data_IF_368983666185
#
_entry.id   IF_368983666185
#
_cell.length_a   1.000
_cell.length_b   1.000
_cell.length_c   1.000
_cell.angle_alpha   90.00
_cell.angle_beta   90.00
_cell.angle_gamma   90.00
#
_symmetry.space_group_name_H-M   'P 1'
#
loop_
_entity.id
_entity.type
_entity.pdbx_description
1 polymer ?
#
# COMPACT_ATOMS: atom_id res chain seq x y z
N UNK A 1 -4.45 6.44 10.76
CA UNK A 1 -5.75 6.03 10.89
C UNK A 1 -6.23 6.05 8.97
N UNK A 2 -6.57 6.94 8.81
CA UNK A 2 -6.77 7.96 7.02
C UNK A 2 -6.08 7.48 6.01
N UNK A 3 -5.12 7.55 6.01
CA UNK A 3 -3.58 6.60 5.19
C UNK A 3 -4.26 4.55 5.39
N UNK A 4 -4.62 4.45 6.57
CA UNK A 4 -4.89 3.05 6.47
C UNK A 4 -6.37 2.64 5.70
N UNK A 5 -7.17 3.42 5.98
CA UNK A 5 -8.83 3.11 5.19
C UNK A 5 -8.37 3.44 3.56
N UNK A 6 -7.92 4.53 3.44
CA UNK A 6 -7.56 4.79 1.80
C UNK A 6 -7.08 3.69 1.26
N UNK A 7 -5.76 3.28 1.76
CA UNK A 7 -5.20 2.14 1.69
C UNK A 7 -6.33 0.44 1.15
N UNK A 8 -6.75 0.85 2.40
CA UNK A 8 -8.12 -0.54 2.24
C UNK A 8 -9.30 -0.13 0.94
N UNK A 9 -9.59 0.88 1.16
CA UNK A 9 -10.36 1.76 -0.49
C UNK A 9 -9.50 1.18 -1.60
N UNK A 10 -8.46 2.03 -1.37
CA UNK A 10 -7.76 1.76 -3.10
C UNK A 10 -7.46 0.00 -3.19
N UNK A 11 -7.49 -1.13 -2.26
CA UNK A 11 -7.33 -2.37 -2.44
C UNK A 11 -8.90 -2.48 -2.92
N UNK A 12 -9.86 -2.57 -2.32
CA UNK A 12 -10.91 -3.33 -2.55
C UNK A 12 -11.63 -2.82 -4.19
N UNK A 13 -11.16 -1.50 -4.44
CA UNK A 13 -11.19 -0.79 -5.85
C UNK A 13 -10.66 -1.17 -6.61
N UNK A 14 -9.56 -2.01 -6.40
CA UNK A 14 -8.43 -2.86 -7.01
C UNK A 14 -9.23 -3.95 -7.40
N UNK A 15 -9.23 -4.75 -6.68
CA UNK A 15 -9.74 -6.30 -6.42
C UNK A 15 -11.13 -6.52 -6.97
N UNK A 16 -12.13 -5.86 -6.98
CA UNK A 16 -13.02 -5.85 -6.96
C UNK A 16 -13.92 -5.18 -8.35
N UNK A 17 -13.08 -4.39 -9.13
CA UNK A 17 -13.65 -3.68 -10.58
C UNK A 17 -14.87 -3.28 -10.68
N UNK A 18 -15.20 -2.40 -9.59
CA UNK A 18 -16.96 -1.60 -9.69
C UNK A 18 -18.48 -2.83 -9.77
N UNK A 19 -17.77 -3.99 -9.11
CA UNK A 19 -19.06 -4.97 -9.37
C UNK A 19 -19.37 -5.07 -7.87
N UNK A 20 -19.04 -4.60 -6.81
CA UNK A 20 -19.56 -4.87 -5.51
C UNK A 20 -20.10 -3.38 -4.82
N UNK A 21 -20.43 -2.68 -4.84
CA UNK A 21 -20.52 -1.13 -4.54
C UNK A 21 -20.72 -0.99 -2.89
N UNK A 22 -21.18 -2.23 -2.01
CA UNK A 22 -21.65 -2.19 -0.78
C UNK A 22 -20.58 -2.00 -0.14
N UNK A 23 -18.99 -2.44 -0.45
CA UNK A 23 -17.83 -2.47 0.47
C UNK A 23 -17.15 -1.04 0.01
N UNK A 24 -17.36 -0.54 -1.52
CA UNK A 24 -16.77 0.84 -1.83
C UNK A 24 -17.81 1.85 -0.77
N UNK A 25 -18.98 1.76 -0.78
CA UNK A 25 -19.53 2.50 -0.12
C UNK A 25 -19.43 3.00 1.61
N UNK A 26 -18.97 1.86 2.16
CA UNK A 26 -18.56 1.57 3.30
C UNK A 26 -17.57 2.36 3.34
N UNK A 27 -16.60 1.73 2.57
CA UNK A 27 -15.13 2.33 2.43
C UNK A 27 -14.96 3.89 2.58
N UNK A 28 -15.43 4.56 1.75
CA UNK A 28 -16.05 6.16 1.49
C UNK A 28 -16.55 6.26 2.71
N UNK A 29 -17.97 5.79 3.02
CA UNK A 29 -18.62 6.31 4.32
C UNK A 29 -17.30 6.15 5.98
N UNK A 30 -16.53 5.33 6.01
CA UNK A 30 -15.46 5.25 7.20
C UNK A 30 -14.13 6.37 6.34
N UNK A 31 -13.87 6.63 5.22
CA UNK A 31 -13.51 7.90 5.06
C UNK A 31 -13.51 9.43 5.31
N UNK A 32 -14.70 9.64 4.84
CA UNK A 32 -15.22 10.75 5.01
C UNK A 32 -15.57 11.10 6.49
N UNK A 33 -16.06 10.09 7.41
CA UNK A 33 -16.33 10.14 9.21
C UNK A 33 -14.75 10.73 9.65
N UNK A 34 -13.82 10.33 8.96
CA UNK A 34 -11.98 10.37 9.45
C UNK A 34 -11.32 11.40 8.84
N UNK A 35 -12.36 11.65 7.98
CA UNK A 35 -11.43 13.06 7.30
C UNK A 35 -11.18 14.48 7.93
N UNK A 36 -10.42 15.55 8.03
CA UNK A 36 -9.98 16.49 9.06
C UNK A 36 -11.13 17.38 8.55
N UNK A 37 -12.03 18.17 9.43
CA UNK A 37 -11.33 17.71 11.30
C UNK A 37 -12.10 16.17 11.81
N UNK A 38 -11.40 15.84 12.59
CA UNK A 38 -11.87 14.50 13.02
C UNK A 38 -13.05 14.57 13.92
N UNK A 39 -14.27 13.68 13.18
CA UNK A 39 -15.89 14.21 14.52
C UNK A 39 -15.71 13.21 15.33
N UNK A 40 -14.79 12.19 16.01
CA UNK A 40 -14.77 10.95 16.58
C UNK A 40 -13.67 10.89 16.79
N UNK A 41 -13.07 10.52 18.03
CA UNK A 41 -11.60 10.24 18.66
C UNK A 41 -11.67 8.82 18.70
N UNK A 42 -11.05 8.20 17.76
CA UNK A 42 -11.14 6.49 17.83
C UNK A 42 -10.01 6.09 18.30
N UNK A 43 -10.06 5.77 19.25
CA UNK A 43 -8.95 5.53 20.21
C UNK A 43 -8.11 4.11 19.80
N UNK A 44 -6.99 3.96 21.11
CA UNK A 44 -6.39 2.95 20.03
C UNK A 44 -6.88 1.22 20.07
N UNK A 45 -8.21 0.89 20.57
CA UNK A 45 -8.62 -0.31 20.59
C UNK A 45 -9.15 -0.56 18.88
N UNK A 46 -9.78 1.12 18.55
CA UNK A 46 -9.75 0.38 16.96
C UNK A 46 -9.29 0.31 15.98
N UNK A 47 -7.59 1.07 16.07
CA UNK A 47 -6.60 1.07 15.10
C UNK A 47 -5.88 -0.08 15.83
N UNK A 48 -5.62 -1.10 16.53
CA UNK A 48 -5.49 -2.36 16.58
C UNK A 48 -6.49 -3.60 16.05
N UNK A 49 -7.80 -2.94 16.13
CA UNK A 49 -9.32 -3.65 15.72
C UNK A 49 -8.98 -4.34 13.70
N UNK A 50 -8.84 -2.72 13.95
CA UNK A 50 -8.71 -2.60 12.06
C UNK A 50 -7.31 -2.93 11.59
N UNK A 51 -6.16 -3.05 12.07
CA UNK A 51 -5.24 -3.78 11.72
C UNK A 51 -4.91 -5.24 11.44
N UNK A 52 -5.50 -5.79 12.61
CA UNK A 52 -5.39 -7.05 12.55
C UNK A 52 -6.75 -7.52 11.87
N UNK A 53 -8.20 -7.57 11.41
CA UNK A 53 -8.61 -7.29 10.68
C UNK A 53 -7.70 -7.48 8.87
N UNK A 54 -6.89 -6.56 9.14
CA UNK A 54 -6.33 -5.77 7.48
C UNK A 54 -5.31 -7.37 7.55
N UNK A 55 -4.98 -7.49 9.07
CA UNK A 55 -3.54 -8.50 8.85
C UNK A 55 -4.24 -10.09 8.73
N UNK A 56 -5.55 -10.47 9.07
CA UNK A 56 -6.09 -11.62 8.81
C UNK A 56 -6.82 -12.23 7.58
N UNK A 57 -7.49 -10.63 6.77
CA UNK A 57 -7.99 -10.84 5.47
C UNK A 57 -6.99 -10.62 4.56
N UNK A 58 -5.77 -10.75 4.60
CA UNK A 58 -4.83 -10.75 3.98
C UNK A 58 -4.02 -11.49 3.89
N UNK A 59 -3.92 -12.16 4.92
CA UNK A 59 -3.16 -13.99 4.91
C UNK A 59 -4.37 -14.95 4.29
N UNK A 60 -5.47 -14.55 4.72
CA UNK A 60 -6.63 -15.32 3.88
C UNK A 60 -6.75 -15.18 2.64
N UNK A 61 -6.48 -13.94 2.37
CA UNK A 61 -6.62 -13.64 0.36
C UNK A 61 -5.07 -13.72 -0.20
N UNK A 62 -4.22 -14.24 0.32
CA UNK A 62 -2.77 -14.93 -0.33
C UNK A 62 -2.44 -13.19 -0.77
N UNK A 63 -2.68 -12.10 -0.36
CA UNK A 63 -2.16 -11.07 -0.98
C UNK A 63 -1.09 -10.36 0.28
N UNK A 64 -0.28 -11.07 1.27
CA UNK A 64 0.28 -10.24 2.06
C UNK A 64 1.34 -9.39 1.87
N UNK A 65 1.70 -9.93 0.51
CA UNK A 65 2.75 -8.90 0.16
C UNK A 65 2.46 -7.76 -0.10
N UNK A 66 1.27 -7.29 -0.65
CA UNK A 66 0.37 -6.23 -0.97
C UNK A 66 -0.33 -5.19 0.25
N UNK A 67 -0.17 -5.75 1.22
CA UNK A 67 -0.63 -5.25 2.06
C UNK A 67 0.30 -4.98 3.18
N UNK A 68 2.02 -5.58 3.32
CA UNK A 68 3.29 -5.18 3.72
C UNK A 68 3.42 -4.01 3.16
N UNK A 69 3.37 -3.69 1.75
CA UNK A 69 3.90 -2.55 0.96
C UNK A 69 2.84 -1.61 1.51
N UNK A 70 1.59 -1.60 1.47
CA UNK A 70 0.78 -0.34 2.07
C UNK A 70 0.81 -0.04 3.30
N UNK A 71 1.14 -0.75 4.21
CA UNK A 71 1.90 -0.44 5.56
C UNK A 71 3.15 -0.68 5.63
N UNK A 72 4.12 0.26 4.47
CA UNK A 72 5.39 1.21 4.54
C UNK A 72 5.14 1.60 5.34
N UNK A 73 4.80 3.23 5.22
CA UNK A 73 4.70 4.40 5.98
C UNK A 73 4.58 4.19 7.26
N UNK A 74 3.94 3.09 7.25
CA UNK A 74 3.40 2.54 9.38
C UNK A 74 4.69 1.84 9.84
N UNK A 75 5.30 1.08 8.73
CA UNK A 75 6.56 0.60 8.94
C UNK A 75 7.57 0.98 9.74
N UNK A 76 7.89 2.13 8.76
CA UNK A 76 9.10 3.08 8.25
C UNK A 76 8.89 3.55 9.81
N UNK A 77 7.92 4.24 10.49
CA UNK A 77 7.46 4.91 11.47
C UNK A 77 8.08 4.16 12.37
N UNK A 78 7.31 2.93 12.78
CA UNK A 78 8.12 2.22 13.64
C UNK A 78 9.39 2.02 13.61
N UNK A 79 10.33 1.67 12.74
CA UNK A 79 11.34 1.89 12.63
C UNK A 79 12.20 2.85 13.05
N UNK A 80 11.78 4.28 12.56
CA UNK A 80 12.44 4.92 13.60
C UNK A 80 12.10 5.33 14.73
N UNK A 81 10.67 4.91 15.01
CA UNK A 81 10.44 4.96 16.61
C UNK A 81 10.94 3.82 17.61
N UNK A 82 11.43 2.55 16.45
CA UNK A 82 12.11 1.99 17.68
C UNK A 82 13.42 1.78 18.38
N UNK A 83 14.53 2.97 17.89
CA UNK A 83 15.58 3.45 19.16
C UNK A 83 15.06 3.78 20.45
N UNK A 84 13.72 4.23 20.67
CA UNK A 84 13.09 4.84 21.83
C UNK A 84 12.82 3.60 22.75
N UNK A 85 12.01 3.39 23.05
CA UNK A 85 11.38 1.82 23.25
C UNK A 85 12.54 0.76 23.34
N UNK A 86 13.96 0.97 22.86
CA UNK A 86 15.03 0.07 23.27
C UNK A 86 15.93 0.61 24.04
N UNK A 87 15.59 2.10 24.67
CA UNK A 87 16.20 2.84 25.45
C UNK A 87 17.47 3.38 25.29
N UNK A 88 17.49 3.87 23.69
CA UNK A 88 18.94 4.19 23.07
C UNK A 88 18.74 5.88 23.25
N UNK A 89 17.34 6.02 23.40
CA UNK A 89 17.52 7.61 23.21
C UNK A 89 16.14 7.99 24.10
N UNK A 90 16.16 8.81 25.22
CA UNK A 90 15.09 9.41 26.73
C UNK A 90 13.87 9.26 25.61
N UNK A 91 12.72 8.57 26.05
CA UNK A 91 11.63 8.84 25.65
C UNK A 91 10.22 9.72 25.99
N UNK A 92 10.13 10.77 25.66
CA UNK A 92 9.21 11.63 26.02
C UNK A 92 7.60 10.77 26.50
N UNK A 93 6.88 11.56 27.16
CA UNK A 93 5.55 10.68 27.78
C UNK A 93 4.84 10.96 26.16
N UNK A 94 4.99 12.57 25.95
CA UNK A 94 3.89 12.97 24.62
C UNK A 94 5.00 12.76 23.19
N UNK A 95 4.36 11.98 22.08
CA UNK A 95 5.16 11.82 20.71
C UNK A 95 4.84 12.83 19.74
N UNK A 96 3.64 13.56 19.79
CA UNK A 96 2.70 14.02 19.58
C UNK A 96 3.86 15.59 18.93
N UNK A 97 3.58 15.95 17.72
CA UNK A 97 4.17 17.54 17.59
C UNK A 97 3.03 18.65 18.12
N UNK A 98 4.46 19.48 18.76
CA UNK A 98 3.30 20.58 19.13
C UNK A 98 2.44 21.62 18.32
N UNK A 99 1.45 21.87 18.48
CA UNK A 99 0.25 22.61 17.98
C UNK A 99 0.11 23.95 18.47
N UNK A 100 0.50 24.65 17.59
CA UNK A 100 0.21 26.28 17.99
C UNK A 100 -1.14 26.72 17.58
N UNK A 101 -2.02 26.55 18.23
CA UNK A 101 -3.20 27.66 18.04
C UNK A 101 -3.61 28.62 16.94
N UNK A 102 -2.61 29.68 17.28
CA UNK A 102 -2.90 30.69 16.57
C UNK A 102 -2.46 30.74 15.34
N UNK A 103 -1.04 29.47 14.92
CA UNK A 103 -0.75 29.81 12.98
C UNK A 103 -1.26 28.44 12.94
N UNK A 104 -2.08 27.70 13.91
CA UNK A 104 -2.55 26.38 13.16
C UNK A 104 -1.51 25.22 12.63
N UNK A 105 -0.15 25.79 12.44
CA UNK A 105 0.80 24.62 12.08
C UNK A 105 1.30 23.96 13.03
N UNK A 106 1.84 22.61 12.58
CA UNK A 106 2.81 21.69 13.86
C UNK A 106 3.88 21.77 13.67
N UNK A 107 4.84 22.38 14.42
CA UNK A 107 6.08 22.36 15.49
C UNK A 107 6.07 21.22 15.27
N UNK A 108 7.63 20.82 14.49
CA UNK A 108 8.89 19.36 14.49
C UNK A 108 9.29 19.30 15.88
N UNK A 109 9.53 18.23 16.95
CA UNK A 109 9.48 18.00 18.10
C UNK A 109 11.25 17.25 17.54
N UNK A 110 12.15 16.75 18.50
CA UNK A 110 13.20 15.99 18.45
C UNK A 110 13.35 14.62 18.19
N UNK A 111 11.84 14.19 18.68
CA UNK A 111 11.49 13.11 18.90
C UNK A 111 11.44 12.28 17.53
N UNK A 112 11.61 11.03 17.85
CA UNK A 112 11.67 9.53 16.82
C UNK A 112 10.39 9.10 15.82
N UNK A 113 9.69 10.36 15.81
CA UNK A 113 8.75 10.18 14.50
C UNK A 113 8.58 10.51 13.80
N UNK A 114 8.00 9.98 11.92
CA UNK A 114 8.09 10.06 10.86
C UNK A 114 7.27 11.62 10.62
N UNK A 115 6.46 11.67 11.46
CA UNK A 115 5.59 13.01 11.45
C UNK A 115 6.56 14.12 11.33
N UNK A 116 6.88 13.65 12.81
CA UNK A 116 8.64 14.90 13.49
C UNK A 116 9.54 14.76 12.51
N UNK A 117 10.22 13.85 11.67
CA UNK A 117 10.81 13.78 10.58
C UNK A 117 10.86 14.39 9.47
N UNK A 118 9.27 13.95 9.20
CA UNK A 118 9.40 15.14 7.98
C UNK A 118 9.23 16.58 8.11
N UNK A 119 8.46 16.68 9.74
CA UNK A 119 8.07 18.43 9.87
C UNK A 119 9.73 18.70 9.91
N UNK A 120 10.69 17.74 10.06
CA UNK A 120 12.14 18.21 9.92
C UNK A 120 12.69 19.01 8.62
N UNK A 121 12.19 18.01 7.68
CA UNK A 121 12.70 17.90 5.86
C UNK A 121 11.79 18.94 5.63
N UNK A 122 10.66 18.72 5.58
CA UNK A 122 9.67 20.06 4.74
C UNK A 122 9.63 21.52 5.83
N UNK A 123 10.00 21.35 7.31
CA UNK A 123 9.35 22.72 7.78
C UNK A 123 8.29 22.54 8.28
N UNK A 124 7.64 23.59 8.82
CA UNK A 124 6.47 24.03 9.36
C UNK A 124 5.39 23.73 8.44
N UNK A 125 4.56 22.68 8.48
CA UNK A 125 3.32 22.35 7.86
C UNK A 125 2.47 22.55 8.84
N UNK A 126 0.97 22.10 7.88
CA UNK A 126 -0.24 22.01 8.36
C UNK A 126 -0.52 20.95 8.61
N UNK A 127 -1.73 19.99 9.80
CA UNK A 127 -1.68 18.57 9.66
C UNK A 127 -2.63 17.99 8.13
N UNK A 128 -3.36 18.86 7.82
CA UNK A 128 -4.28 18.35 6.33
C UNK A 128 -2.95 18.72 5.23
N UNK A 129 -1.94 19.34 5.46
CA UNK A 129 -1.43 19.14 3.83
C UNK A 129 -0.17 18.00 4.58
N UNK A 130 0.39 17.44 5.39
CA UNK A 130 1.32 16.21 6.10
C UNK A 130 0.31 15.24 6.00
N UNK A 131 -0.97 15.66 5.86
CA UNK A 131 -2.09 14.15 5.75
C UNK A 131 -2.32 14.05 3.94
N UNK A 132 -2.17 14.92 3.52
CA UNK A 132 -2.76 14.61 1.95
C UNK A 132 -1.33 14.50 1.27
N UNK A 133 0.40 14.56 2.18
CA UNK A 133 1.28 14.38 1.67
C UNK A 133 1.24 12.79 1.49
N UNK A 134 1.27 12.48 2.77
CA UNK A 134 1.35 10.94 3.01
C UNK A 134 0.20 9.94 2.26
N UNK A 135 -0.99 10.82 1.49
CA UNK A 135 -2.07 9.82 0.88
C UNK A 135 -1.42 9.96 -0.20
N UNK A 136 -0.54 11.28 -1.22
CA UNK A 136 0.01 11.24 -2.20
C UNK A 136 0.89 10.07 -2.21
N UNK A 137 1.60 9.99 -1.37
CA UNK A 137 2.78 8.98 -1.31
C UNK A 137 2.27 7.45 -1.00
N UNK A 138 1.34 7.41 -0.79
CA UNK A 138 1.09 6.37 -0.77
C UNK A 138 0.06 5.53 -1.73
N UNK A 139 -1.06 6.83 -3.00
CA UNK A 139 -1.36 6.81 -3.77
C UNK A 139 -0.65 6.54 -5.00
N UNK A 140 1.01 7.09 -4.78
CA UNK A 140 1.79 6.61 -6.21
C UNK A 140 1.97 5.49 -5.72
N UNK A 141 2.75 5.02 -4.54
CA UNK A 141 3.39 3.52 -4.07
C UNK A 141 2.60 2.69 -4.63
N UNK A 142 1.07 2.60 -4.66
CA UNK A 142 0.30 2.03 -4.75
C UNK A 142 -0.13 1.74 -6.41
N UNK A 143 -0.15 3.07 -7.31
CA UNK A 143 -0.10 2.75 -8.91
C UNK A 143 1.12 2.05 -9.40
N UNK A 144 2.46 2.50 -8.80
CA UNK A 144 3.87 1.79 -8.97
C UNK A 144 3.91 0.43 -8.63
N UNK A 145 3.08 0.43 -7.88
CA UNK A 145 2.77 -1.38 -7.78
C UNK A 145 1.79 -2.28 -8.57
N UNK A 146 0.91 -1.69 -8.82
CA UNK A 146 0.15 -1.84 -10.26
C UNK A 146 0.38 -2.28 -10.92
N UNK A 147 1.19 -1.04 -11.73
CA UNK A 147 1.76 -1.13 -12.84
C UNK A 147 2.85 -2.44 -12.76
N UNK A 148 3.75 -2.66 -11.71
CA UNK A 148 4.84 -3.61 -11.83
C UNK A 148 4.10 -5.16 -11.35
N UNK A 149 2.87 -5.35 -10.96
CA UNK A 149 2.48 -6.47 -10.72
C UNK A 149 1.14 -6.49 -12.35
N UNK A 150 0.78 -5.46 -13.33
CA UNK A 150 0.08 -5.90 -14.47
C UNK A 150 1.21 -6.11 -15.44
N UNK A 151 2.75 -5.42 -15.64
CA UNK A 151 3.87 -6.13 -16.03
C UNK A 151 4.26 -7.04 -15.68
N UNK A 152 3.90 -7.69 -14.85
CA UNK A 152 5.05 -8.88 -14.61
C UNK A 152 3.59 -10.39 -14.79
N UNK A 153 2.73 -9.89 -14.64
CA UNK A 153 1.52 -10.73 -14.90
C UNK A 153 1.33 -10.90 -16.55
N UNK A 154 1.27 -9.53 -17.12
CA UNK A 154 0.84 -9.56 -18.79
C UNK A 154 2.49 -10.29 -18.99
N UNK A 155 3.38 -10.21 -19.00
CA UNK A 155 5.18 -10.85 -19.07
C UNK A 155 5.48 -12.16 -18.28
N UNK A 156 4.20 -12.81 -17.86
CA UNK A 156 4.42 -14.43 -17.27
C UNK A 156 3.06 -14.98 -18.17
N UNK A 157 1.94 -14.50 -18.60
CA UNK A 157 1.29 -15.00 -19.23
C UNK A 157 1.46 -14.86 -21.02
N UNK A 158 2.11 -14.08 -21.19
CA UNK A 158 2.98 -13.74 -23.12
C UNK A 158 3.95 -14.78 -22.99
N UNK A 159 5.18 -14.83 -21.95
CA UNK A 159 5.70 -15.67 -22.04
C UNK A 159 5.56 -17.30 -22.54
N UNK A 160 4.55 -17.56 -21.20
CA UNK A 160 3.98 -18.92 -20.92
C UNK A 160 3.22 -19.55 -23.07
N UNK A 161 2.05 -17.99 -23.23
CA UNK A 161 1.76 -18.36 -24.40
C UNK A 161 2.56 -18.10 -25.61
N UNK A 162 3.75 -17.87 -25.69
CA UNK A 162 5.12 -17.83 -26.58
C UNK A 162 5.73 -19.25 -26.82
N UNK A 163 5.91 -20.03 -25.26
CA UNK A 163 6.46 -21.23 -25.12
C UNK A 163 5.67 -22.03 -25.50
N UNK A 164 4.37 -21.77 -25.75
CA UNK A 164 3.22 -22.89 -25.89
C UNK A 164 3.11 -22.70 -27.54
N UNK A 165 3.59 -21.46 -28.43
CA UNK A 165 3.35 -21.27 -29.77
C UNK A 165 4.72 -21.85 -30.19
N UNK A 166 5.51 -21.88 -29.88
CA UNK A 166 7.52 -22.29 -30.47
C UNK A 166 7.12 -23.88 -29.88
N UNK A 167 6.81 -24.81 -29.06
CA UNK A 167 6.52 -25.73 -28.85
C UNK A 167 6.01 -26.58 -30.25
N UNK A 168 4.31 -26.03 -30.15
CA UNK A 168 3.45 -26.11 -31.62
C UNK A 168 4.17 -25.90 -33.33
N UNK A 169 5.01 -24.46 -33.18
CA UNK A 169 5.81 -24.49 -34.33
C UNK A 169 6.86 -25.88 -34.40
N UNK A 170 7.85 -26.35 -33.78
CA UNK A 170 8.52 -27.11 -33.44
C UNK A 170 8.02 -28.51 -33.87
N UNK A 171 7.03 -29.25 -33.61
CA UNK A 171 6.09 -30.70 -34.07
C UNK A 171 5.71 -30.15 -35.34
N UNK A 172 5.23 -28.78 -35.78
CA UNK A 172 4.89 -28.83 -37.25
C UNK A 172 5.79 -28.81 -38.23
N UNK A 173 7.17 -28.00 -38.03
CA UNK A 173 8.05 -28.44 -38.39
C UNK A 173 9.01 -30.38 -38.72
N UNK A 174 8.77 -30.80 -37.70
CA UNK A 174 8.93 -32.16 -37.77
C UNK A 174 8.20 -33.01 -38.38
N UNK A 175 6.87 -32.82 -38.53
CA UNK A 175 6.00 -33.13 -39.51
C UNK A 175 6.04 -33.53 -40.96
N UNK A 176 6.60 -31.92 -41.38
CA UNK A 176 6.70 -31.30 -42.30
C UNK A 176 8.09 -31.97 -43.29
N UNK A 177 9.19 -32.54 -42.15
CA UNK A 177 10.20 -33.30 -42.62
C UNK A 177 10.29 -34.64 -42.49
N UNK A 178 9.78 -35.58 -41.82
CA UNK A 178 8.75 -36.81 -41.91
C UNK A 178 8.09 -37.07 -43.28
N UNK A 179 7.37 -36.04 -43.59
CA UNK A 179 6.66 -36.72 -44.84
C UNK A 179 7.29 -36.48 -46.33
N UNK A 180 8.73 -35.65 -46.38
CA UNK A 180 9.69 -35.40 -46.88
C UNK A 180 10.57 -36.40 -47.42
N UNK A 181 10.62 -36.84 -46.33
CA UNK A 181 11.82 -38.13 -45.98
C UNK A 181 10.81 -39.66 -46.33
N UNK A 182 9.36 -39.38 -46.30
CA UNK A 182 8.95 -40.89 -46.76
C UNK A 182 8.32 -40.57 -48.26
N UNK A 183 8.60 -39.64 -48.83
CA UNK A 183 7.54 -39.49 -50.16
C UNK A 183 9.05 -39.67 -51.36
N UNK A 184 10.33 -40.04 -50.67
CA UNK A 184 11.45 -40.13 -51.60
C UNK A 184 12.32 -41.74 -51.44
N UNK A 185 11.18 -42.43 -51.32
CA UNK A 185 11.41 -43.73 -51.73
C UNK A 185 10.63 -44.38 -52.42
#
# INVERSE_FOLDING_TARGET
MVVITSAFLIHNVMQFGASKGLSITISLALFCYKWYPPSVFIGDTYTYFTRMTMAIVSILGHFSKTLLIFFTPQVLNFLLSLPQPAGLIPCPRQHLPKFNPNTRLLIGTNDGTLVNFTLRLVGRIREESLCIAFLLVQAIASRRYIDHKVKVVVGISTKAYLQKLDKAIEVHSCSHHKNICAGAI
#
